data_IF_583626721405
#
_entry.id   IF_583626721405
#
_cell.length_a   1.000
_cell.length_b   1.000
_cell.length_c   1.000
_cell.angle_alpha   90.00
_cell.angle_beta   90.00
_cell.angle_gamma   90.00
#
_symmetry.space_group_name_H-M   'P 1'
#
loop_
_entity.id
_entity.type
_entity.pdbx_description
1 polymer ?
#
# COMPACT_ATOMS: atom_id res chain seq x y z
N UNK A 1 -26.84 5.52 6.35
CA UNK A 1 -25.08 4.52 6.64
C UNK A 1 -25.51 3.12 7.72
N UNK A 2 -25.31 2.07 7.35
CA UNK A 2 -24.82 1.66 8.26
C UNK A 2 -24.55 1.76 9.50
N UNK A 3 -25.19 1.57 10.91
CA UNK A 3 -24.89 2.36 11.98
C UNK A 3 -23.44 2.17 12.29
N UNK A 4 -22.83 2.78 12.88
CA UNK A 4 -21.65 2.77 13.17
C UNK A 4 -21.24 1.86 14.88
N UNK A 5 -20.18 0.94 14.85
CA UNK A 5 -20.02 0.08 15.75
C UNK A 5 -18.65 0.92 16.46
N UNK A 6 -18.39 0.57 17.68
CA UNK A 6 -17.52 0.97 18.27
C UNK A 6 -16.73 -0.42 19.04
N UNK A 7 -14.97 -0.56 19.01
CA UNK A 7 -14.69 -1.15 19.43
C UNK A 7 -13.74 -0.48 20.24
N UNK A 8 -12.85 -1.32 21.23
CA UNK A 8 -11.81 -1.26 22.15
C UNK A 8 -11.02 -2.33 21.77
N UNK A 9 -9.89 -2.01 21.02
CA UNK A 9 -8.79 -2.22 20.12
C UNK A 9 -7.11 -2.22 20.78
N UNK A 10 -6.44 -3.27 21.13
CA UNK A 10 -4.77 -2.97 22.15
C UNK A 10 -4.19 -1.86 20.94
N UNK A 11 -3.36 -1.62 21.21
CA UNK A 11 -2.60 -0.65 20.42
C UNK A 11 -1.28 -1.22 20.84
N UNK A 12 -0.32 -1.87 20.03
CA UNK A 12 0.85 -2.23 19.88
C UNK A 12 1.73 -1.37 19.61
N UNK A 13 1.77 0.47 20.10
CA UNK A 13 2.50 0.67 20.04
C UNK A 13 3.07 1.60 21.28
N UNK A 14 4.95 2.00 21.37
CA UNK A 14 5.47 2.31 22.33
C UNK A 14 5.04 3.57 22.79
N UNK A 15 4.77 4.33 22.26
CA UNK A 15 3.96 5.54 22.11
C UNK A 15 2.96 5.30 23.13
N UNK A 16 2.90 6.42 24.23
CA UNK A 16 1.82 6.23 25.29
C UNK A 16 0.64 6.56 24.92
N UNK A 17 0.44 7.80 24.10
CA UNK A 17 -0.71 8.60 23.63
C UNK A 17 -1.66 7.54 22.39
N UNK A 18 -0.90 7.41 21.29
CA UNK A 18 -0.85 7.21 19.79
C UNK A 18 -1.95 5.95 19.56
N UNK A 19 -3.10 5.90 19.58
CA UNK A 19 -3.53 4.38 18.65
C UNK A 19 -2.86 3.87 17.10
N UNK A 20 -2.36 4.68 16.73
CA UNK A 20 -1.69 4.11 15.06
C UNK A 20 -2.94 3.91 14.08
N UNK A 21 -3.05 3.31 12.96
CA UNK A 21 -4.70 2.93 12.18
C UNK A 21 -5.02 1.84 12.50
N UNK A 22 -6.36 2.44 11.77
CA UNK A 22 -7.18 0.96 12.07
C UNK A 22 -7.70 0.44 11.12
N UNK A 23 -8.01 -1.00 10.38
CA UNK A 23 -8.36 -1.02 8.99
C UNK A 23 -9.13 -2.72 9.86
N UNK A 24 -9.87 -2.87 8.23
CA UNK A 24 -11.13 -3.47 8.41
C UNK A 24 -11.03 -4.98 7.29
N UNK A 25 -11.32 -5.90 7.62
CA UNK A 25 -12.25 -6.73 6.31
C UNK A 25 -13.28 -7.18 6.05
N UNK A 26 -13.90 -5.97 6.26
CA UNK A 26 -15.02 -5.82 6.23
C UNK A 26 -16.83 -6.63 6.52
N UNK A 27 -15.41 -8.25 7.26
CA UNK A 27 -16.32 -9.04 7.72
C UNK A 27 -17.00 -8.97 9.34
N UNK A 28 -16.91 -7.60 10.03
CA UNK A 28 -16.95 -7.02 11.01
C UNK A 28 -15.93 -7.25 12.29
N UNK A 29 -14.41 -7.51 11.28
CA UNK A 29 -13.91 -7.36 12.07
C UNK A 29 -12.67 -6.25 12.05
N UNK A 30 -11.90 -5.82 13.04
CA UNK A 30 -11.08 -4.78 13.25
C UNK A 30 -10.11 -4.69 13.58
N UNK A 31 -8.87 -3.87 13.01
CA UNK A 31 -7.55 -4.45 13.47
C UNK A 31 -6.80 -3.18 13.79
N UNK A 32 -5.66 -2.80 14.25
CA UNK A 32 -4.89 -2.05 14.71
C UNK A 32 -3.65 -1.78 14.27
N UNK A 33 -2.83 -1.31 13.37
CA UNK A 33 -1.95 -0.90 13.05
C UNK A 33 -0.70 0.43 13.80
N UNK A 34 0.59 -0.37 14.73
CA UNK A 34 1.35 0.67 15.38
C UNK A 34 2.12 1.44 13.66
N UNK A 35 2.29 2.82 13.85
CA UNK A 35 3.30 3.16 13.37
C UNK A 35 4.64 3.19 13.02
N UNK A 36 4.88 2.46 14.72
CA UNK A 36 6.31 2.49 15.39
C UNK A 36 7.21 1.75 16.24
N UNK A 37 7.07 0.44 15.39
CA UNK A 37 7.96 -0.54 15.40
C UNK A 37 8.85 -0.15 14.32
N UNK A 38 10.18 -0.22 14.25
CA UNK A 38 11.60 0.41 14.10
C UNK A 38 11.57 -0.12 12.63
N UNK A 39 10.30 -0.71 11.73
CA UNK A 39 10.52 -0.86 10.71
C UNK A 39 9.14 0.02 9.45
N UNK A 40 9.65 0.19 8.36
CA UNK A 40 8.91 0.62 7.21
C UNK A 40 7.99 -0.87 6.97
N UNK A 41 6.76 0.16 7.94
CA UNK A 41 5.58 -1.04 8.13
C UNK A 41 4.43 -0.31 6.27
N UNK A 42 4.62 -1.55 5.71
CA UNK A 42 3.61 -1.54 4.89
C UNK A 42 2.38 -2.36 4.90
N UNK A 43 1.01 -1.84 4.89
CA UNK A 43 -0.04 -2.89 5.40
C UNK A 43 -1.06 -2.59 4.24
N UNK A 44 -2.00 -3.96 3.71
CA UNK A 44 -3.03 -3.92 3.22
C UNK A 44 -4.04 -5.02 3.73
N UNK A 45 -5.49 -4.74 3.48
CA UNK A 45 -6.36 -5.57 3.94
C UNK A 45 -6.75 -7.09 2.97
N UNK A 46 -6.94 -7.68 3.88
CA UNK A 46 -7.11 -8.94 3.38
C UNK A 46 -8.19 -9.46 3.33
N UNK A 47 -8.48 -10.27 2.91
CA UNK A 47 -9.88 -11.40 2.35
C UNK A 47 -10.34 -11.79 4.23
N UNK A 48 -9.26 -12.41 5.21
CA UNK A 48 -9.32 -12.41 6.59
C UNK A 48 -8.62 -11.78 6.97
N UNK A 49 -9.07 -10.67 7.93
CA UNK A 49 -8.14 -9.78 8.58
C UNK A 49 -7.07 -8.53 7.87
N UNK A 50 -5.92 -8.58 8.00
CA UNK A 50 -4.79 -7.74 7.79
C UNK A 50 -3.40 -7.96 7.47
N UNK A 51 -2.52 -7.69 6.87
CA UNK A 51 -1.19 -7.96 6.99
C UNK A 51 -0.31 -6.84 7.63
N UNK A 52 0.60 -6.92 8.15
CA UNK A 52 1.67 -6.09 8.68
C UNK A 52 3.04 -6.88 7.76
N UNK A 53 3.93 -5.57 7.12
CA UNK A 53 5.23 -6.11 6.53
C UNK A 53 6.19 -5.27 8.15
N UNK A 54 7.01 -6.02 8.66
CA UNK A 54 8.05 -5.93 9.75
C UNK A 54 9.14 -5.91 9.17
N UNK A 55 9.89 -4.83 8.54
CA UNK A 55 11.24 -4.64 7.66
C UNK A 55 12.13 -4.40 9.41
N UNK A 56 12.43 -5.32 9.76
CA UNK A 56 13.42 -5.21 11.34
C UNK A 56 14.99 -4.93 10.47
N UNK A 57 15.80 -4.53 11.30
CA UNK A 57 17.26 -4.16 10.84
C UNK A 57 18.16 -5.55 11.00
N UNK A 58 16.91 -6.16 10.94
CA UNK A 58 17.27 -7.93 11.06
C UNK A 58 17.79 -8.57 9.71
N UNK A 59 18.46 -9.36 9.33
CA UNK A 59 18.70 -9.64 8.08
C UNK A 59 17.67 -10.59 7.39
N UNK A 60 16.07 -10.80 8.54
CA UNK A 60 15.00 -11.47 7.67
C UNK A 60 13.70 -10.53 8.31
N UNK A 61 12.57 -9.90 7.09
CA UNK A 61 11.83 -9.80 7.39
C UNK A 61 10.49 -10.77 7.68
N UNK A 62 9.25 -10.62 7.90
CA UNK A 62 8.40 -11.12 8.09
C UNK A 62 6.54 -10.33 7.83
N UNK A 63 6.18 -11.15 6.59
CA UNK A 63 4.58 -10.71 6.46
C UNK A 63 4.22 -11.54 7.42
N UNK A 64 2.91 -10.85 8.42
CA UNK A 64 2.12 -11.90 9.11
C UNK A 64 0.90 -11.29 8.91
N UNK A 65 -0.18 -12.41 8.21
CA UNK A 65 -1.64 -12.14 8.38
C UNK A 65 -2.03 -12.52 9.65
N UNK A 66 -3.01 -11.68 9.91
CA UNK A 66 -3.56 -11.64 11.34
C UNK A 66 -5.28 -11.71 11.30
N UNK A 67 -5.86 -12.61 11.86
CA UNK A 67 -6.98 -12.73 12.32
C UNK A 67 -7.51 -11.90 12.86
N UNK A 68 -9.06 -11.94 12.81
CA UNK A 68 -9.72 -10.73 13.82
C UNK A 68 -9.57 -10.14 15.11
N UNK A 69 -9.13 -11.35 15.89
CA UNK A 69 -9.02 -11.30 17.31
C UNK A 69 -6.64 -10.76 17.61
N UNK A 70 -6.35 -10.77 16.48
CA UNK A 70 -5.07 -10.26 16.63
C UNK A 70 -4.22 -11.25 16.88
N UNK A 71 -4.84 -13.02 16.32
CA UNK A 71 -3.91 -13.97 16.25
C UNK A 71 -3.41 -13.97 14.73
N UNK A 72 -1.80 -14.52 14.98
CA UNK A 72 -1.53 -15.11 13.64
C UNK A 72 -1.97 -15.85 12.95
N UNK A 73 -2.86 -15.69 11.85
CA UNK A 73 -3.12 -17.10 11.04
C UNK A 73 -1.87 -17.14 10.09
N UNK A 74 -1.19 -16.55 9.65
CA UNK A 74 -0.35 -16.91 8.39
C UNK A 74 0.96 -16.21 8.98
N UNK A 75 2.51 -16.69 8.43
CA UNK A 75 3.41 -15.92 8.49
C UNK A 75 4.70 -16.39 7.50
N UNK A 76 4.70 -15.55 6.25
CA UNK A 76 5.85 -15.50 5.59
C UNK A 76 6.97 -15.14 5.54
N UNK A 77 7.86 -15.47 5.96
CA UNK A 77 9.16 -14.91 5.95
C UNK A 77 9.98 -14.56 4.51
N UNK A 78 10.70 -13.64 4.94
CA UNK A 78 11.26 -13.05 2.95
C UNK A 78 12.69 -12.45 3.65
N UNK A 79 13.36 -12.19 2.71
CA UNK A 79 15.61 -12.25 2.52
C UNK A 79 15.13 -10.63 3.36
N UNK A 80 16.36 -10.04 3.75
CA UNK A 80 17.21 -8.82 4.17
C UNK A 80 16.60 -7.55 3.69
N UNK A 81 16.42 -7.73 2.29
CA UNK A 81 16.32 -6.62 1.54
C UNK A 81 15.24 -6.79 0.44
N UNK A 82 13.68 -6.17 0.90
CA UNK A 82 12.03 -6.85 0.29
C UNK A 82 11.70 -5.59 0.29
N UNK A 83 11.45 -4.77 -0.42
CA UNK A 83 10.24 -4.22 -0.94
C UNK A 83 8.67 -4.64 -1.37
N UNK A 84 7.84 -4.30 -0.47
CA UNK A 84 6.51 -4.67 -0.22
C UNK A 84 5.88 -3.71 -1.29
N UNK A 85 5.18 -4.49 -1.86
CA UNK A 85 3.73 -3.69 -2.31
C UNK A 85 2.14 -4.39 -3.05
N UNK A 86 1.66 -3.17 -3.46
CA UNK A 86 0.03 -3.61 -3.16
C UNK A 86 -0.11 -4.79 -3.97
N UNK A 87 -0.78 -5.52 -4.08
CA UNK A 87 -1.51 -6.41 -5.29
C UNK A 87 -3.10 -5.87 -5.64
N UNK A 88 -3.51 -4.88 -6.65
CA UNK A 88 -4.64 -4.36 -6.68
C UNK A 88 -5.84 -5.56 -6.57
N UNK A 89 -5.81 -6.88 -6.86
CA UNK A 89 -6.45 -8.11 -6.93
C UNK A 89 -6.68 -8.42 -5.12
N UNK A 90 -6.09 -7.90 -4.53
CA UNK A 90 -5.65 -8.44 -3.09
C UNK A 90 -4.61 -8.94 -2.93
N UNK A 91 -3.61 -9.05 -1.39
CA UNK A 91 -2.42 -9.69 -1.32
C UNK A 91 -1.38 -8.50 -1.25
N UNK A 92 -0.27 -8.74 -1.52
CA UNK A 92 0.99 -8.17 -1.75
C UNK A 92 2.11 -9.06 -2.35
N UNK A 93 2.64 -8.03 -3.12
CA UNK A 93 3.89 -8.78 -3.81
C UNK A 93 5.32 -7.97 -2.85
N UNK A 94 6.25 -8.98 -2.45
CA UNK A 94 7.52 -8.58 -2.16
C UNK A 94 8.26 -8.76 -3.06
N UNK A 95 8.66 -8.05 -3.24
CA UNK A 95 10.39 -7.91 -4.37
C UNK A 95 11.66 -8.17 -3.72
N UNK A 96 12.14 -9.25 -3.53
CA UNK A 96 13.29 -9.85 -2.76
C UNK A 96 14.47 -9.46 -3.35
N UNK A 97 15.38 -9.01 -2.90
CA UNK A 97 16.42 -9.21 -3.63
C UNK A 97 17.91 -9.49 -3.12
N UNK A 98 17.57 -9.82 -1.87
CA UNK A 98 18.96 -10.76 -1.28
C UNK A 98 18.64 -12.29 -2.14
N UNK A 99 19.81 -12.01 -2.46
CA UNK A 99 20.38 -13.35 -3.46
C UNK A 99 21.78 -14.14 -2.74
N UNK A 100 21.36 -14.89 -1.79
CA UNK A 100 22.60 -15.76 -1.57
C UNK A 100 23.10 -17.44 -2.02
N UNK A 101 22.23 -17.40 -3.67
CA UNK A 101 22.43 -18.18 -4.69
C UNK A 101 22.12 -17.54 -6.35
N UNK A 102 21.45 -16.63 -6.06
CA UNK A 102 20.99 -16.11 -8.11
C UNK A 102 21.79 -14.63 -7.84
N UNK A 103 21.58 -14.37 -9.15
CA UNK A 103 22.11 -13.04 -9.49
C UNK A 103 21.06 -12.17 -9.65
N UNK A 104 19.76 -12.88 -9.87
CA UNK A 104 18.69 -12.28 -9.99
C UNK A 104 17.78 -11.80 -8.96
N UNK A 105 17.04 -10.53 -9.09
CA UNK A 105 15.86 -10.35 -7.95
C UNK A 105 14.78 -10.88 -8.18
N UNK A 106 13.77 -11.60 -7.20
CA UNK A 106 12.22 -12.56 -7.35
C UNK A 106 11.63 -11.21 -6.70
N UNK A 107 10.21 -11.78 -7.16
CA UNK A 107 8.72 -11.39 -6.80
C UNK A 107 8.50 -12.60 -6.15
N UNK A 108 8.02 -12.29 -4.93
CA UNK A 108 7.48 -13.09 -4.31
C UNK A 108 5.47 -12.20 -3.83
N UNK A 109 4.70 -13.17 -5.06
CA UNK A 109 3.87 -13.03 -4.63
C UNK A 109 2.72 -13.93 -3.32
N UNK A 110 2.36 -13.42 -2.79
CA UNK A 110 1.34 -13.41 -1.26
C UNK A 110 -0.09 -12.82 -1.14
N UNK A 111 -1.23 -13.85 -1.50
CA UNK A 111 -2.51 -13.94 -1.22
C UNK A 111 -3.24 -13.07 -0.62
N UNK A 112 -4.53 -13.07 -0.80
CA UNK A 112 -4.87 -12.16 0.12
C UNK A 112 -5.66 -13.05 1.40
N UNK A 113 -4.89 -13.79 1.94
CA UNK A 113 -4.72 -14.74 2.87
C UNK A 113 -3.42 -15.05 3.69
N UNK A 114 -2.53 -14.64 3.12
CA UNK A 114 -1.32 -14.66 3.42
C UNK A 114 -0.46 -15.58 2.88
N UNK A 115 -0.96 -16.69 2.00
CA UNK A 115 -0.23 -17.55 1.52
C UNK A 115 1.08 -17.22 0.43
N UNK A 116 2.06 -17.89 0.32
CA UNK A 116 3.13 -17.90 -1.09
C UNK A 116 2.01 -18.84 -2.30
N UNK A 117 1.67 -17.98 -2.99
CA UNK A 117 1.36 -17.98 -3.95
C UNK A 117 1.88 -18.44 -5.31
N UNK A 118 3.14 -17.57 -5.72
CA UNK A 118 3.64 -17.37 -6.73
C UNK A 118 5.46 -16.95 -5.89
N UNK A 119 6.14 -17.41 -6.67
CA UNK A 119 7.61 -16.93 -6.23
C UNK A 119 8.71 -16.31 -7.60
N UNK A 120 8.84 -15.51 -8.51
CA UNK A 120 8.86 -15.69 -9.88
C UNK A 120 10.19 -14.62 -10.12
N UNK A 121 10.95 -15.63 -10.52
CA UNK A 121 12.67 -14.51 -11.19
C UNK A 121 12.26 -13.38 -11.87
N UNK A 122 12.88 -12.38 -11.72
CA UNK A 122 12.88 -11.14 -12.29
C UNK A 122 14.21 -10.56 -13.12
N UNK A 123 14.50 -11.81 -14.41
CA UNK A 123 15.46 -11.76 -15.29
C UNK A 123 15.87 -9.76 -15.60
N UNK A 124 17.32 -10.08 -15.20
CA UNK A 124 17.80 -8.79 -15.65
C UNK A 124 17.84 -7.52 -14.54
N UNK A 125 17.49 -8.27 -13.01
CA UNK A 125 16.83 -7.39 -12.17
C UNK A 125 17.98 -7.72 -11.08
N UNK A 126 19.44 -6.77 -11.10
CA UNK A 126 20.35 -7.19 -9.90
C UNK A 126 19.83 -7.29 -9.10
N UNK A 127 20.92 -8.32 -8.16
CA UNK A 127 20.25 -8.19 -6.59
C UNK A 127 21.33 -6.99 -6.03
N UNK A 128 21.22 -5.98 -5.55
CA UNK A 128 22.21 -5.21 -5.47
C UNK A 128 21.31 -4.38 -4.34
N UNK A 129 21.72 -4.36 -2.87
CA UNK A 129 21.60 -3.41 -1.84
C UNK A 129 20.34 -2.63 -1.87
N UNK A 130 19.32 -3.25 -1.54
CA UNK A 130 17.49 -3.07 -1.97
C UNK A 130 17.45 -2.18 -0.63
N UNK A 131 18.24 -1.89 0.65
CA UNK A 131 17.87 -1.43 1.87
C UNK A 131 17.90 0.40 1.72
N UNK A 132 18.28 1.33 0.59
CA UNK A 132 17.78 2.38 0.34
C UNK A 132 16.38 2.30 -0.20
N UNK A 133 15.50 3.32 1.11
CA UNK A 133 14.05 3.28 0.50
C UNK A 133 13.50 3.93 -0.57
N UNK A 134 14.47 3.53 -1.80
CA UNK A 134 14.08 4.41 -2.53
C UNK A 134 13.41 3.39 -4.17
N UNK A 135 12.48 2.30 -3.79
CA UNK A 135 11.60 1.38 -4.60
C UNK A 135 10.73 1.01 -4.19
N UNK A 136 9.50 1.03 -4.65
CA UNK A 136 8.04 0.89 -4.97
C UNK A 136 7.57 -0.54 -5.79
N UNK A 137 7.35 -1.07 -5.46
CA UNK A 137 5.95 -2.66 -6.33
C UNK A 137 4.85 -2.13 -6.19
N UNK A 138 4.38 -2.75 -7.10
CA UNK A 138 2.78 -2.69 -7.28
C UNK A 138 2.46 -3.82 -8.43
N UNK A 139 0.95 -4.94 -7.70
CA UNK A 139 0.56 -5.50 -8.98
C UNK A 139 -0.57 -5.02 -9.19
N UNK A 140 -0.84 -4.32 -11.00
CA UNK A 140 -1.51 -4.36 -11.38
C UNK A 140 -3.46 -4.99 -11.04
N UNK A 141 -4.24 -4.65 -12.14
CA UNK A 141 -5.40 -5.54 -12.09
C UNK A 141 -5.09 -6.30 -13.38
N UNK A 142 -4.38 -6.33 -13.93
CA UNK A 142 -4.07 -7.59 -15.09
C UNK A 142 -2.86 -8.14 -14.43
N UNK A 143 -2.75 -8.07 -13.08
CA UNK A 143 -1.58 -9.21 -12.69
C UNK A 143 -0.25 -8.69 -13.33
N UNK A 144 0.04 -7.87 -13.77
CA UNK A 144 1.56 -7.17 -13.89
C UNK A 144 2.34 -6.31 -12.86
N UNK A 145 3.41 -6.70 -12.67
CA UNK A 145 4.54 -5.72 -11.43
C UNK A 145 4.84 -4.41 -12.56
N UNK A 146 4.95 -3.57 -11.62
CA UNK A 146 5.08 -2.05 -11.67
C UNK A 146 5.97 -1.89 -10.92
N UNK A 147 7.88 -1.73 -11.19
CA UNK A 147 8.73 -1.52 -10.50
C UNK A 147 9.06 -0.17 -10.05
N UNK A 148 8.89 0.45 -9.33
CA UNK A 148 9.06 1.73 -9.25
C UNK A 148 11.17 1.78 -8.71
N UNK A 149 11.95 2.56 -9.42
CA UNK A 149 12.83 3.01 -8.51
C UNK A 149 13.31 5.22 -8.57
N UNK A 150 12.88 5.17 -7.20
CA UNK A 150 12.70 6.99 -7.17
C UNK A 150 13.66 7.87 -6.58
N UNK A 151 13.56 8.47 -6.12
CA UNK A 151 14.63 9.44 -5.54
C UNK A 151 16.32 9.89 -6.69
N UNK A 152 17.32 10.24 -6.14
CA UNK A 152 18.64 10.60 -7.01
C UNK A 152 19.18 9.70 -7.13
N UNK A 153 19.46 9.33 -8.47
CA UNK A 153 19.41 8.73 -9.81
C UNK A 153 18.93 7.32 -9.92
N UNK A 154 17.63 7.36 -10.80
CA UNK A 154 17.04 6.72 -10.87
C UNK A 154 17.66 4.89 -11.89
N UNK A 155 17.25 4.18 -10.99
CA UNK A 155 18.37 3.10 -11.80
C UNK A 155 18.12 2.49 -12.96
N UNK A 156 19.39 1.92 -13.83
CA UNK A 156 18.89 1.07 -14.98
C UNK A 156 18.68 1.73 -16.42
N UNK A 157 18.74 3.09 -16.56
CA UNK A 157 18.83 4.22 -17.36
C UNK A 157 19.68 5.14 -17.63
N UNK A 158 20.69 5.13 -18.50
CA UNK A 158 21.66 6.18 -18.95
C UNK A 158 20.81 6.70 -19.55
N UNK A 159 19.62 7.46 -20.38
CA UNK A 159 18.76 7.84 -20.75
C UNK A 159 17.27 8.76 -19.94
N UNK A 160 17.46 8.36 -18.52
CA UNK A 160 17.05 9.51 -18.02
C UNK A 160 17.66 10.43 -17.04
N UNK A 161 17.07 11.56 -16.93
CA UNK A 161 17.39 12.68 -16.22
C UNK A 161 17.84 12.71 -15.05
N UNK A 162 19.01 13.28 -14.64
CA UNK A 162 19.16 12.68 -13.31
C UNK A 162 18.24 13.69 -12.18
N UNK A 163 17.74 13.08 -11.37
CA UNK A 163 16.59 13.56 -10.53
C UNK A 163 15.52 13.38 -11.06
N UNK A 164 15.40 12.57 -11.55
CA UNK A 164 14.22 11.65 -12.33
C UNK A 164 14.16 10.13 -11.92
N UNK A 165 12.67 9.59 -11.88
CA UNK A 165 12.66 8.22 -11.29
C UNK A 165 12.54 7.32 -12.40
N UNK A 166 13.01 6.05 -12.46
CA UNK A 166 12.72 5.26 -13.12
C UNK A 166 11.38 3.66 -12.74
N UNK A 167 10.78 3.48 -14.06
CA UNK A 167 9.66 2.56 -13.33
C UNK A 167 10.21 1.41 -14.70
N UNK A 168 10.04 -0.03 -14.62
CA UNK A 168 9.36 -0.98 -15.76
C UNK A 168 8.43 -1.97 -15.18
N UNK A 169 7.45 -2.20 -16.30
CA UNK A 169 6.73 -3.32 -16.42
C UNK A 169 7.53 -4.94 -16.32
N UNK A 170 6.85 -5.77 -15.58
CA UNK A 170 6.68 -7.33 -15.89
C UNK A 170 5.41 -7.80 -15.95
N UNK A 171 5.93 -8.77 -16.57
CA UNK A 171 4.00 -9.99 -17.00
C UNK A 171 4.25 -10.90 -15.10
N UNK A 172 3.05 -11.73 -15.23
CA UNK A 172 3.24 -12.93 -13.99
C UNK A 172 4.10 -13.45 -14.32
N UNK A 173 4.80 -13.96 -15.51
CA UNK A 173 6.09 -15.12 -15.72
C UNK A 173 7.52 -14.25 -15.23
N UNK A 174 7.57 -13.12 -15.03
CA UNK A 174 8.85 -11.98 -14.42
C UNK A 174 9.52 -11.57 -15.71
N UNK A 175 9.00 -11.25 -17.08
CA UNK A 175 9.30 -11.64 -18.10
C UNK A 175 9.41 -9.86 -17.78
N UNK A 176 10.42 -8.74 -18.75
CA UNK A 176 9.76 -7.33 -18.61
C UNK A 176 8.98 -7.22 -19.75
N UNK A 177 8.34 -6.22 -19.64
CA UNK A 177 7.03 -5.87 -20.64
C UNK A 177 7.93 -4.22 -21.40
N UNK A 178 8.37 -3.78 -20.66
CA UNK A 178 9.31 -2.43 -21.26
C UNK A 178 11.08 -2.59 -20.81
N UNK A 179 11.41 -1.74 -21.55
CA UNK A 179 12.50 -1.63 -21.08
C UNK A 179 12.18 -0.43 -19.88
N UNK A 180 13.91 0.51 -18.97
CA UNK A 180 13.47 1.18 -18.29
C UNK A 180 13.02 2.42 -18.37
N UNK A 181 12.25 2.69 -17.93
CA UNK A 181 11.65 4.68 -18.55
C UNK A 181 10.97 5.63 -17.19
N UNK A 182 11.55 6.69 -18.01
CA UNK A 182 11.23 7.83 -17.20
C UNK A 182 9.99 7.99 -16.72
N UNK A 183 9.93 8.32 -15.49
CA UNK A 183 8.48 8.19 -15.28
C UNK A 183 8.29 9.59 -14.15
N UNK A 184 9.22 10.83 -14.22
CA UNK A 184 9.04 11.86 -13.94
C UNK A 184 9.97 12.48 -12.31
N UNK A 185 9.83 12.91 -12.07
CA UNK A 185 10.68 13.90 -9.92
C UNK A 185 9.34 12.52 -9.46
N UNK A 186 9.43 11.92 -9.09
CA UNK A 186 8.67 11.12 -7.87
C UNK A 186 9.50 11.41 -6.34
N UNK A 187 9.50 12.13 -5.69
CA UNK A 187 9.98 12.43 -4.53
C UNK A 187 9.63 11.75 -3.11
N UNK A 188 10.59 11.13 -2.20
CA UNK A 188 9.91 10.18 -1.14
C UNK A 188 11.01 10.41 0.04
N UNK A 189 10.18 11.98 0.52
CA UNK A 189 10.42 12.73 1.36
C UNK A 189 9.68 11.90 2.58
N UNK A 190 10.38 11.04 3.06
CA UNK A 190 9.73 9.74 4.17
C UNK A 190 8.59 10.11 4.90
N UNK A 191 7.83 9.19 4.80
CA UNK A 191 7.13 7.96 4.70
C UNK A 191 6.08 8.34 3.85
N UNK A 192 5.87 7.97 2.36
CA UNK A 192 4.96 8.04 1.09
C UNK A 192 5.37 7.25 0.27
N UNK A 193 4.21 6.35 -0.27
CA UNK A 193 4.11 5.40 -1.47
C UNK A 193 3.82 5.89 -2.18
N UNK A 194 4.77 6.08 -3.05
CA UNK A 194 4.68 7.11 -4.31
C UNK A 194 3.43 6.03 -5.28
N UNK A 195 3.07 5.01 -5.26
CA UNK A 195 2.44 4.46 -6.24
C UNK A 195 1.13 3.54 -5.61
N UNK A 196 -0.15 3.71 -6.46
CA UNK A 196 -1.37 3.03 -6.23
C UNK A 196 -1.80 2.27 -7.39
N UNK A 197 -2.44 1.64 -7.34
CA UNK A 197 -3.14 0.38 -8.58
C UNK A 197 -4.20 1.24 -8.90
N UNK A 198 -4.57 1.27 -10.31
CA UNK A 198 -5.47 1.52 -10.71
C UNK A 198 -6.82 0.54 -11.31
N UNK A 199 -7.84 0.91 -11.23
CA UNK A 199 -8.90 0.28 -11.81
C UNK A 199 -9.00 0.02 -13.09
N UNK A 200 -9.15 -1.17 -13.45
CA UNK A 200 -8.72 -1.74 -14.97
C UNK A 200 -7.52 -1.96 -15.26
N UNK A 201 -6.21 -1.81 -14.31
CA UNK A 201 -4.74 -1.70 -14.47
C UNK A 201 -4.27 -0.05 -14.76
N UNK A 202 -3.15 -0.71 -14.93
CA UNK A 202 -1.85 0.74 -14.47
C UNK A 202 -1.69 0.80 -12.73
N UNK A 203 -0.84 1.99 -13.27
CA UNK A 203 -0.89 2.84 -11.81
C UNK A 203 -0.77 3.97 -11.71
N UNK A 204 -1.04 4.85 -10.70
CA UNK A 204 -0.60 6.80 -10.34
C UNK A 204 0.52 6.45 -9.70
N UNK A 205 0.92 7.71 -9.97
CA UNK A 205 1.76 7.56 -9.19
C UNK A 205 1.57 9.36 -8.30
N UNK A 206 2.49 9.48 -7.43
CA UNK A 206 2.20 11.16 -6.08
C UNK A 206 3.53 11.28 -5.98
N UNK A 207 4.05 12.28 -5.75
CA UNK A 207 5.04 12.91 -5.54
C UNK A 207 4.50 13.92 -4.11
N UNK A 208 4.84 13.29 -3.61
CA UNK A 208 5.01 13.87 -2.31
C UNK A 208 3.11 13.72 -1.77
N UNK A 209 2.74 15.17 -1.67
CA UNK A 209 1.13 15.02 -1.78
C UNK A 209 0.50 15.26 -3.05
N UNK A 210 0.90 15.17 -4.57
CA UNK A 210 0.45 15.39 -5.22
C UNK A 210 0.43 13.99 -5.76
N UNK A 211 -0.76 14.09 -7.03
CA UNK A 211 -0.66 13.05 -7.90
C UNK A 211 -0.14 13.63 -9.51
N UNK A 212 0.83 13.22 -9.77
CA UNK A 212 1.67 13.59 -10.85
C UNK A 212 1.64 13.00 -12.45
N UNK A 213 1.42 11.68 -12.13
CA UNK A 213 1.01 10.61 -13.47
C UNK A 213 0.32 9.36 -13.31
N UNK A 214 0.02 9.15 -14.78
CA UNK A 214 -0.60 7.90 -14.84
C UNK A 214 0.28 6.90 -15.57
N UNK A 215 0.48 5.33 -15.54
CA UNK A 215 1.24 4.79 -16.65
C UNK A 215 0.19 3.22 -16.46
N UNK A 216 -0.18 3.65 -17.85
CA UNK A 216 -1.13 2.29 -17.84
C UNK A 216 -0.41 1.08 -18.43
N UNK A 217 -1.18 -0.23 -17.85
CA UNK A 217 -0.68 -1.68 -18.08
C UNK A 217 0.47 -1.69 -19.07
N UNK A 218 1.51 -1.83 -18.95
CA UNK A 218 2.53 -2.75 -19.92
C UNK A 218 2.99 -1.32 -20.86
N UNK A 219 2.69 -0.19 -20.30
CA UNK A 219 2.91 1.36 -21.00
C UNK A 219 4.32 1.67 -20.92
N UNK A 220 5.48 2.04 -21.14
CA UNK A 220 6.64 2.91 -21.04
C UNK A 220 6.46 4.97 -20.79
N UNK A 221 5.06 5.22 -21.12
CA UNK A 221 4.95 6.55 -21.49
C UNK A 221 4.46 6.91 -19.95
N UNK A 222 4.49 7.50 -19.23
CA UNK A 222 3.49 8.41 -18.37
C UNK A 222 2.54 8.89 -19.09
N UNK A 223 1.36 9.26 -18.92
CA UNK A 223 -0.17 10.13 -19.10
C UNK A 223 -0.17 10.78 -17.79
N UNK A 224 -1.04 11.78 -18.43
CA UNK A 224 -1.28 12.74 -17.14
C UNK A 224 -1.93 12.64 -15.87
N UNK A 225 -1.59 13.38 -14.54
CA UNK A 225 -2.51 12.67 -13.26
C UNK A 225 -4.03 12.12 -13.73
N UNK A 226 -4.01 11.38 -12.75
CA UNK A 226 -5.35 10.81 -12.65
C UNK A 226 -6.37 11.76 -12.48
N UNK A 227 -8.13 11.66 -12.91
CA UNK A 227 -9.12 12.49 -13.10
C UNK A 227 -9.45 12.46 -11.98
N UNK A 228 -9.81 13.55 -11.18
CA UNK A 228 -10.50 13.27 -9.83
C UNK A 228 -9.49 13.23 -8.47
N UNK A 229 -8.11 13.11 -9.00
CA UNK A 229 -7.54 12.50 -7.91
C UNK A 229 -6.76 13.69 -7.15
N UNK A 230 -7.29 13.58 -5.85
CA UNK A 230 -7.27 14.91 -4.67
C UNK A 230 -5.89 14.94 -4.12
N UNK A 231 -5.11 16.11 -4.26
CA UNK A 231 -4.00 16.19 -3.65
C UNK A 231 -3.87 16.19 -2.10
N UNK A 232 -3.23 15.30 -1.37
CA UNK A 232 -3.37 15.30 0.53
C UNK A 232 -4.17 13.79 0.95
N UNK A 233 -4.67 13.25 -0.12
CA UNK A 233 -5.53 12.27 -0.11
C UNK A 233 -4.97 11.09 -0.92
N UNK A 234 -5.23 9.80 -0.40
CA UNK A 234 -4.74 8.35 -0.64
C UNK A 234 -5.78 8.01 -1.92
N UNK A 235 -5.64 7.54 -2.85
CA UNK A 235 -6.95 6.75 -3.68
C UNK A 235 -7.13 5.21 -3.04
N UNK A 236 -7.74 4.78 -2.61
CA UNK A 236 -8.05 3.38 -2.35
C UNK A 236 -9.22 2.55 -3.54
N UNK A 237 -9.29 1.19 -3.94
CA UNK A 237 -9.81 1.25 -4.69
C UNK A 237 -11.33 0.73 -4.19
N UNK A 238 -12.07 0.60 -4.41
CA UNK A 238 -14.14 0.52 -3.44
C UNK A 238 -14.80 0.21 -4.66
N UNK A 239 -15.88 -0.23 -3.97
CA UNK A 239 -17.03 -1.01 -5.01
C UNK A 239 -17.12 -2.08 -5.60
N UNK A 240 -16.20 -3.06 -5.15
CA UNK A 240 -15.45 -3.94 -6.04
C UNK A 240 -14.69 -3.72 -7.18
N UNK A 241 -14.25 -2.30 -7.78
CA UNK A 241 -13.39 -1.91 -8.51
C UNK A 241 -14.09 -0.81 -9.39
N UNK A 242 -14.57 -0.41 -8.64
CA UNK A 242 -16.40 0.55 -9.52
C UNK A 242 -15.83 1.81 -8.92
N UNK A 243 -15.03 2.26 -8.10
CA UNK A 243 -14.65 3.73 -7.54
C UNK A 243 -13.38 3.58 -7.14
N UNK A 244 -13.02 4.80 -6.62
CA UNK A 244 -11.96 5.11 -5.35
C UNK A 244 -12.29 6.28 -4.55
N UNK A 245 -12.24 5.46 -3.59
CA UNK A 245 -12.68 6.19 -2.34
C UNK A 245 -11.21 7.22 -2.11
N UNK A 246 -11.63 8.68 -2.06
CA UNK A 246 -9.74 9.38 -1.63
C UNK A 246 -10.37 9.82 -0.22
N UNK A 247 -8.89 8.81 0.39
CA UNK A 247 -8.92 8.63 1.98
C UNK A 247 -7.54 10.21 2.89
N UNK A 248 -7.91 10.89 3.52
CA UNK A 248 -7.15 11.60 3.80
C UNK A 248 -5.82 11.22 4.01
N UNK A 249 -5.01 11.18 3.93
CA UNK A 249 -3.29 10.95 3.84
C UNK A 249 -2.68 11.37 5.20
N UNK A 250 -3.16 12.05 6.01
CA UNK A 250 -2.78 12.72 7.62
C UNK A 250 -3.68 12.54 8.23
N UNK A 251 -3.69 13.11 9.46
CA UNK A 251 -4.42 13.70 10.60
C UNK A 251 -5.30 14.93 10.20
N UNK A 252 -6.57 15.17 10.53
CA UNK A 252 -7.83 16.01 10.22
C UNK A 252 -9.00 15.06 10.34
N UNK A 253 -9.89 16.43 10.18
CA UNK A 253 -11.21 16.43 10.23
C UNK A 253 -11.62 16.27 8.38
N UNK A 254 -11.97 15.43 8.04
CA UNK A 254 -11.93 15.46 6.39
C UNK A 254 -13.43 14.73 5.47
N UNK A 255 -13.45 14.55 4.55
CA UNK A 255 -14.07 14.00 3.83
C UNK A 255 -13.38 13.01 2.98
N UNK A 256 -14.09 12.38 2.80
CA UNK A 256 -14.09 10.70 2.20
C UNK A 256 -14.85 11.21 0.61
N UNK A 257 -14.48 11.42 -0.45
CA UNK A 257 -15.17 11.80 -2.04
C UNK A 257 -14.74 9.98 -2.83
N UNK A 258 -15.59 10.26 -3.25
CA UNK A 258 -15.82 9.19 -4.00
C UNK A 258 -15.81 9.36 -5.63
N UNK A 259 -14.76 8.67 -6.35
CA UNK A 259 -14.68 9.08 -7.71
C UNK A 259 -14.62 8.03 -8.28
N UNK A 260 -15.18 8.31 -9.62
CA UNK A 260 -15.38 7.25 -10.28
C UNK A 260 -14.44 7.02 -11.13
N UNK A 261 -14.10 6.37 -12.33
CA UNK A 261 -12.71 6.26 -13.24
C UNK A 261 -12.64 7.45 -14.14
N UNK A 262 -14.10 8.21 -14.34
CA UNK A 262 -13.87 9.16 -15.49
C UNK A 262 -13.39 10.26 -14.80
N UNK A 263 -13.43 10.41 -13.44
CA UNK A 263 -13.29 11.62 -12.31
C UNK A 263 -14.45 12.29 -11.93
N UNK A 264 -15.48 12.00 -12.62
CA UNK A 264 -16.42 12.26 -11.74
C UNK A 264 -16.72 12.14 -10.01
N UNK A 265 -17.06 12.96 -9.07
CA UNK A 265 -17.29 12.94 -8.30
C UNK A 265 -18.51 12.28 -7.80
N UNK A 266 -18.62 11.28 -7.32
CA UNK A 266 -20.31 10.12 -6.84
C UNK A 266 -21.14 10.75 -6.12
N UNK A 267 -20.09 11.56 -4.60
CA UNK A 267 -20.38 11.59 -3.59
C UNK A 267 -19.76 11.79 -2.67
N UNK A 268 -19.41 12.65 -1.60
CA UNK A 268 -19.09 12.95 -0.41
C UNK A 268 -19.44 12.39 0.79
N UNK A 269 -18.53 11.85 1.87
CA UNK A 269 -18.90 11.41 2.97
C UNK A 269 -18.14 12.27 3.92
N UNK A 270 -18.51 12.87 5.05
CA UNK A 270 -17.83 13.77 6.19
C UNK A 270 -17.66 12.70 7.07
N UNK A 271 -16.28 12.70 7.42
CA UNK A 271 -16.19 11.89 7.86
C UNK A 271 -15.54 12.56 10.04
N UNK A 272 -15.34 12.05 10.80
CA UNK A 272 -15.28 12.63 12.31
C UNK A 272 -13.93 12.85 12.17
N UNK A 273 -12.92 13.95 13.20
CA UNK A 273 -11.77 14.23 13.30
C UNK A 273 -10.97 12.85 13.96
N UNK A 274 -10.05 12.54 13.26
CA UNK A 274 -9.00 11.03 13.67
C UNK A 274 -8.33 11.02 12.47
N UNK A 275 -7.80 10.14 12.46
CA UNK A 275 -7.04 8.95 11.21
C UNK A 275 -8.22 8.21 10.84
N UNK A 276 -8.45 8.28 8.95
CA UNK A 276 -9.34 7.73 8.56
C UNK A 276 -8.61 6.81 7.63
N UNK A 277 -9.32 5.36 7.54
CA UNK A 277 -9.13 4.72 7.00
C UNK A 277 -9.97 3.72 5.72
N UNK A 278 -10.21 3.23 4.47
CA UNK A 278 -11.00 2.79 3.76
C UNK A 278 -10.92 1.26 3.55
N UNK A 279 -11.33 0.59 4.02
CA UNK A 279 -11.25 -1.05 3.59
C UNK A 279 -11.48 -1.47 2.68
N UNK A 280 -11.01 -2.10 1.77
CA UNK A 280 -11.08 -2.98 0.52
C UNK A 280 -12.84 -3.25 0.37
N UNK A 281 -13.71 -3.17 0.97
CA UNK A 281 -14.51 -4.02 1.51
C UNK A 281 -16.01 -2.75 1.16
N UNK A 282 -14.87 -1.51 1.04
CA UNK A 282 -15.99 0.00 1.49
C UNK A 282 -16.14 0.39 2.97
N UNK A 283 -15.76 -0.53 3.84
CA UNK A 283 -15.80 -0.05 5.30
C UNK A 283 -14.70 1.09 5.39
N UNK A 284 -15.34 2.08 6.54
CA UNK A 284 -14.67 3.13 7.28
C UNK A 284 -14.47 3.18 8.61
N UNK A 285 -13.14 3.28 8.99
CA UNK A 285 -12.11 3.17 10.18
C UNK A 285 -12.31 4.70 10.61
N UNK A 286 -12.12 5.06 12.11
CA UNK A 286 -11.95 6.62 12.42
C UNK A 286 -11.15 6.07 13.78
N UNK A 287 -9.89 6.63 13.66
CA UNK A 287 -9.16 6.12 15.32
C UNK A 287 -8.97 7.73 15.50
N UNK A 288 -9.33 7.82 16.79
CA UNK A 288 -8.62 9.18 17.79
C UNK A 288 -7.26 9.24 17.70
N UNK A 289 -6.80 10.26 17.34
CA UNK A 289 -5.44 10.20 17.58
C UNK A 289 -4.42 10.52 18.90
N UNK A 290 -5.13 10.53 19.76
CA UNK A 290 -5.14 10.41 21.31
C UNK A 290 -5.69 9.84 22.07
N UNK A 291 -6.74 8.79 21.74
CA UNK A 291 -7.79 8.06 22.16
C UNK A 291 -7.44 7.04 22.93
N UNK A 292 -5.86 6.35 23.12
CA UNK A 292 -5.27 5.42 23.87
C UNK A 292 -5.41 5.42 25.16
N UNK A 293 -6.46 4.70 25.78
CA UNK A 293 -6.78 4.61 27.61
C UNK A 293 -5.76 4.11 28.46
N UNK A 294 -4.39 4.89 28.78
CA UNK A 294 -3.20 4.14 29.40
C UNK A 294 -3.11 3.19 30.21
N UNK A 295 -4.53 3.52 30.90
CA UNK A 295 -5.02 2.38 32.28
C UNK A 295 -5.52 0.62 31.72
N UNK A 296 -5.58 0.90 30.59
CA UNK A 296 -6.46 0.01 29.44
C UNK A 296 -5.72 -0.56 28.28
N UNK A 297 -4.86 0.09 28.19
CA UNK A 297 -3.84 -0.01 26.62
C UNK A 297 -4.60 0.23 25.53
N UNK A 298 -6.16 0.46 25.70
CA UNK A 298 -7.29 0.61 24.69
C UNK A 298 -7.55 1.60 23.62
N UNK A 299 -7.74 1.31 22.42
CA UNK A 299 -7.96 2.00 21.69
C UNK A 299 -9.32 2.28 20.92
N UNK A 300 -10.07 3.30 21.56
CA UNK A 300 -11.36 3.75 20.75
C UNK A 300 -11.08 2.95 18.86
N UNK A 301 -11.38 2.55 18.09
CA UNK A 301 -12.22 2.43 16.70
C UNK A 301 -13.44 2.36 16.37
N UNK A 302 -14.05 3.62 16.31
CA UNK A 302 -15.44 3.81 15.37
C UNK A 302 -15.37 3.27 13.87
N UNK A 303 -16.21 2.24 13.58
CA UNK A 303 -16.17 1.48 12.25
C UNK A 303 -17.28 1.53 11.83
N UNK A 304 -17.64 1.73 10.22
CA UNK A 304 -19.23 2.26 9.57
C UNK A 304 -18.57 0.59 8.36
N UNK A 305 -19.24 -0.59 8.57
CA UNK A 305 -19.11 -1.80 8.00
C UNK A 305 -19.68 -0.94 6.72
N UNK A 306 -19.05 -1.70 5.40
CA UNK A 306 -19.32 -1.66 4.02
C UNK A 306 -20.21 -0.12 3.41
N UNK A 307 -19.70 1.07 4.03
CA UNK A 307 -19.98 2.44 3.45
C UNK A 307 -20.38 2.47 2.19
N UNK A 308 -19.26 2.01 1.96
CA UNK A 308 -18.86 2.48 -0.15
C UNK A 308 -18.94 1.54 -0.81
N UNK A 309 -19.94 0.37 -0.58
CA UNK A 309 -20.14 -0.71 -1.02
C UNK A 309 -21.04 -0.65 -2.44
#
# INVERSE_FOLDING_TARGET
MPAAKTAMLSAYDVVPDTCGYAISDGSSNLYMQSPYIQSQNFFVPLQVGYTAYSHQMSATGTFYAYAPDGAVVSSTMYGPAAVPGMQANGGVVVVNATCNVSSTASARYIDDSGHVAADVALPGQPCNDWTSPQLAAIVDAQNRLFLLSYGAGGRGSSTVPAGNSTARWFDSSGKALTPWFDVGVVDSSYPVYPVFPLIGGGVALRNGDVWVSTVASGAATPGPAPKGFESGKLAIVVRGGKAYAMEPYRYGSGSIDVIAPDGKNCGTLTTQSGYVAVGRDGSILVVPPNGRDRTTNLCPVTWYPQVLK
#
